data_IF_666058849438
#
_entry.id   IF_666058849438
#
_cell.length_a   1.000
_cell.length_b   1.000
_cell.length_c   1.000
_cell.angle_alpha   90.00
_cell.angle_beta   90.00
_cell.angle_gamma   90.00
#
_symmetry.space_group_name_H-M   'P 1'
#
loop_
_entity.id
_entity.type
_entity.pdbx_description
1 polymer ?
#
# COMPACT_ATOMS: atom_id res chain seq x y z
N UNK A 1 31.79 20.99 -14.08
CA UNK A 1 30.50 21.10 -14.17
C UNK A 1 30.39 21.58 -12.50
N UNK A 2 30.11 23.04 -12.30
CA UNK A 2 29.62 23.86 -11.39
C UNK A 2 28.95 23.11 -9.96
N UNK A 3 29.08 22.74 -8.70
CA UNK A 3 28.41 22.32 -7.85
C UNK A 3 27.58 23.71 -7.34
N UNK A 4 26.63 23.44 -7.23
CA UNK A 4 25.02 24.24 -7.29
C UNK A 4 25.12 24.46 -5.79
N UNK A 5 25.43 25.97 -5.27
CA UNK A 5 25.32 26.37 -3.79
C UNK A 5 24.66 26.09 -2.89
N UNK A 6 23.80 25.30 -2.20
CA UNK A 6 23.14 24.91 -1.37
C UNK A 6 23.23 26.16 -0.34
N UNK A 7 21.72 26.85 -0.39
CA UNK A 7 21.62 27.83 0.86
C UNK A 7 20.76 27.51 1.94
N UNK A 8 21.09 27.95 3.17
CA UNK A 8 20.45 27.59 4.81
C UNK A 8 18.85 28.04 4.26
N UNK A 9 18.38 27.04 5.04
CA UNK A 9 16.36 27.54 5.52
C UNK A 9 16.32 28.80 5.78
N UNK A 10 15.55 29.94 4.84
CA UNK A 10 14.93 30.96 5.41
C UNK A 10 13.96 30.74 6.29
N UNK A 11 13.78 31.31 7.83
CA UNK A 11 12.48 30.85 8.40
C UNK A 11 11.02 30.50 8.13
N UNK A 12 10.54 31.41 6.79
CA UNK A 12 9.92 31.30 6.01
C UNK A 12 9.68 30.87 4.53
N UNK A 13 8.86 30.40 3.54
CA UNK A 13 8.54 29.53 2.88
C UNK A 13 9.61 30.26 1.16
N UNK A 14 10.67 29.37 0.71
CA UNK A 14 11.13 30.30 -0.23
C UNK A 14 10.09 29.71 -1.61
N UNK A 15 10.22 30.94 -2.17
CA UNK A 15 9.60 30.58 -3.79
C UNK A 15 10.45 30.03 -4.68
N UNK A 16 10.12 28.92 -5.20
CA UNK A 16 11.11 27.97 -6.42
C UNK A 16 11.87 27.17 -6.36
N UNK A 17 12.43 26.36 -7.06
CA UNK A 17 13.12 25.49 -7.08
C UNK A 17 14.42 25.82 -6.72
N UNK A 18 14.68 25.92 -5.39
CA UNK A 18 15.58 25.63 -4.64
C UNK A 18 16.34 24.84 -3.75
N UNK A 19 17.30 24.23 -4.19
CA UNK A 19 17.78 23.03 -3.34
C UNK A 19 17.93 23.66 -2.01
N UNK A 20 16.93 23.01 -0.76
CA UNK A 20 17.29 23.43 0.21
C UNK A 20 17.73 22.33 0.82
N UNK A 21 18.94 22.68 1.92
CA UNK A 21 19.21 21.58 3.15
C UNK A 21 18.40 21.38 4.32
N UNK A 22 17.91 20.47 3.95
CA UNK A 22 16.94 20.04 5.13
C UNK A 22 17.30 19.05 6.18
N UNK A 23 18.58 18.80 5.97
CA UNK A 23 19.20 18.40 7.22
C UNK A 23 18.94 18.49 9.01
N UNK A 24 19.17 19.39 8.82
CA UNK A 24 19.12 20.37 10.50
C UNK A 24 17.75 20.31 10.81
N UNK A 25 16.55 20.05 9.62
CA UNK A 25 15.04 20.55 10.32
C UNK A 25 15.06 18.60 10.71
N UNK A 26 15.58 17.34 10.24
CA UNK A 26 15.26 16.19 10.15
C UNK A 26 16.71 15.71 11.51
N UNK A 27 17.22 16.55 11.83
CA UNK A 27 18.32 16.37 12.92
C UNK A 27 17.80 16.50 14.35
N UNK A 28 16.89 17.28 14.27
CA UNK A 28 15.44 18.28 15.33
C UNK A 28 15.29 16.77 16.06
N UNK A 29 15.13 16.83 17.58
CA UNK A 29 14.76 15.48 18.42
C UNK A 29 13.49 15.13 18.78
N UNK A 30 12.87 15.76 17.59
CA UNK A 30 11.20 15.17 17.03
C UNK A 30 11.66 13.88 16.37
N UNK A 31 12.64 13.87 16.04
CA UNK A 31 13.07 12.48 15.04
C UNK A 31 13.83 11.67 15.81
N UNK A 32 14.20 11.67 16.94
CA UNK A 32 14.94 10.79 18.10
C UNK A 32 14.04 9.35 18.09
N UNK A 33 14.48 8.65 18.07
CA UNK A 33 14.34 7.11 17.96
C UNK A 33 12.81 6.75 17.06
N UNK A 34 13.21 7.40 15.82
CA UNK A 34 12.35 7.67 14.50
C UNK A 34 12.86 6.36 13.77
N UNK A 35 12.65 5.41 12.93
CA UNK A 35 13.24 5.16 11.80
C UNK A 35 13.66 5.93 11.02
N UNK A 36 14.94 5.98 10.51
CA UNK A 36 15.86 6.77 9.87
C UNK A 36 16.20 5.46 8.60
N UNK A 37 16.16 6.59 7.46
CA UNK A 37 16.59 6.21 6.07
C UNK A 37 18.27 6.21 5.70
N UNK A 38 18.35 4.64 5.59
CA UNK A 38 20.00 3.45 5.65
C UNK A 38 20.82 4.12 4.76
N UNK A 39 22.09 4.10 3.91
CA UNK A 39 22.89 3.83 3.11
C UNK A 39 23.05 1.85 3.03
N UNK A 40 22.55 1.07 2.34
CA UNK A 40 22.34 -0.09 1.98
C UNK A 40 22.46 -0.20 1.04
N UNK A 41 23.51 -1.10 0.26
CA UNK A 41 23.68 -1.61 -0.92
C UNK A 41 21.84 -2.13 -1.81
N UNK A 42 21.68 -1.73 -2.94
CA UNK A 42 20.82 -2.33 -3.90
C UNK A 42 21.24 -3.65 -3.99
N UNK A 43 20.12 -4.61 -3.77
CA UNK A 43 19.89 -5.80 -3.69
C UNK A 43 18.70 -6.17 -4.38
N UNK A 44 18.56 -6.79 -5.72
CA UNK A 44 17.61 -7.66 -6.18
C UNK A 44 18.13 -9.25 -6.67
N UNK A 45 17.22 -9.98 -6.13
CA UNK A 45 17.55 -11.11 -6.20
C UNK A 45 16.15 -11.85 -7.25
N UNK A 46 16.51 -12.64 -8.46
CA UNK A 46 15.62 -13.41 -9.49
C UNK A 46 14.45 -14.07 -8.75
N UNK A 47 13.15 -13.44 -9.07
CA UNK A 47 12.42 -14.87 -8.93
C UNK A 47 12.49 -15.81 -10.02
N UNK A 48 12.24 -16.87 -9.92
CA UNK A 48 12.22 -18.00 -11.17
C UNK A 48 10.96 -17.88 -12.19
N UNK A 49 11.27 -18.18 -13.42
CA UNK A 49 10.06 -17.48 -14.86
C UNK A 49 8.95 -18.25 -14.06
N UNK A 50 8.66 -19.36 -13.47
CA UNK A 50 7.76 -20.38 -13.16
C UNK A 50 6.85 -19.70 -12.40
N UNK A 51 7.25 -18.92 -11.47
CA UNK A 51 7.02 -18.34 -10.24
C UNK A 51 6.26 -16.91 -10.19
N UNK A 52 6.92 -16.37 -11.28
CA UNK A 52 6.12 -14.75 -11.71
C UNK A 52 4.88 -15.01 -12.34
N UNK A 53 4.14 -14.02 -12.11
CA UNK A 53 2.45 -14.07 -12.19
C UNK A 53 1.80 -15.32 -11.78
N UNK A 54 2.12 -15.45 -10.66
CA UNK A 54 1.26 -16.69 -10.02
C UNK A 54 0.46 -16.36 -8.76
N UNK A 55 -0.28 -16.85 -8.78
CA UNK A 55 -1.44 -16.63 -6.74
C UNK A 55 -1.19 -17.88 -6.38
N UNK A 56 -0.24 -17.92 -5.24
CA UNK A 56 -0.17 -19.27 -4.50
C UNK A 56 -1.39 -20.18 -3.73
N UNK A 57 -1.62 -20.64 -3.52
CA UNK A 57 -3.17 -20.80 -2.89
C UNK A 57 -2.80 -21.40 -1.32
N UNK A 58 -2.26 -20.33 -0.26
CA UNK A 58 -1.88 -20.41 0.77
C UNK A 58 -1.47 -19.09 2.08
N UNK A 59 -1.24 -19.48 2.69
CA UNK A 59 -1.34 -18.24 3.61
C UNK A 59 0.34 -16.90 3.90
N UNK A 60 0.13 -16.09 3.37
CA UNK A 60 1.45 -15.25 3.11
C UNK A 60 2.31 -15.40 4.52
N UNK A 61 1.93 -15.76 5.10
CA UNK A 61 2.79 -15.55 6.46
C UNK A 61 3.67 -15.98 6.99
N UNK A 62 4.19 -16.94 5.68
CA UNK A 62 5.04 -17.62 4.98
C UNK A 62 5.20 -17.65 3.63
N UNK A 63 5.96 -16.79 3.28
CA UNK A 63 6.24 -16.74 1.75
C UNK A 63 7.68 -17.89 1.11
N UNK A 64 7.84 -18.72 1.35
CA UNK A 64 9.07 -19.26 0.98
C UNK A 64 9.63 -19.62 -0.53
N UNK A 65 8.64 -19.90 -1.35
CA UNK A 65 8.53 -19.41 -2.51
C UNK A 65 9.44 -18.20 -2.74
N UNK A 66 9.40 -16.94 -2.40
CA UNK A 66 9.99 -15.94 -2.98
C UNK A 66 11.37 -15.59 -1.84
N UNK A 67 12.62 -15.43 -2.68
CA UNK A 67 14.04 -15.27 -2.25
C UNK A 67 13.48 -13.54 -1.63
N UNK A 68 14.75 -13.45 -0.65
CA UNK A 68 14.58 -12.09 0.13
C UNK A 68 15.21 -10.69 -1.30
N UNK A 69 14.32 -9.77 -0.95
CA UNK A 69 15.03 -8.86 -1.76
C UNK A 69 14.38 -9.29 -3.27
N UNK A 70 13.20 -9.61 -3.78
CA UNK A 70 12.80 -10.30 -5.24
C UNK A 70 11.63 -9.14 -5.82
N UNK A 71 10.99 -8.39 -5.09
CA UNK A 71 10.19 -7.72 -5.03
C UNK A 71 9.92 -6.24 -4.91
N UNK A 72 9.34 -5.64 -5.99
CA UNK A 72 9.14 -4.32 -6.11
C UNK A 72 8.55 -3.31 -4.96
N UNK A 73 7.32 -3.61 -5.36
CA UNK A 73 5.82 -3.12 -4.62
C UNK A 73 4.86 -4.30 -4.01
N UNK A 74 4.66 -3.80 -2.63
CA UNK A 74 3.94 -4.34 -1.76
C UNK A 74 2.22 -3.48 -2.14
N UNK A 75 1.52 -3.93 -2.73
CA UNK A 75 0.19 -3.15 -2.45
C UNK A 75 -1.12 -4.26 -1.83
N UNK A 76 -1.58 -4.34 -1.16
CA UNK A 76 -2.88 -4.65 -0.75
C UNK A 76 -4.18 -4.07 0.16
N UNK A 77 -4.87 -4.55 0.37
CA UNK A 77 -6.17 -4.21 1.61
C UNK A 77 -6.55 -5.77 2.44
N UNK A 78 -5.81 -6.18 3.72
CA UNK A 78 -5.77 -6.81 4.59
C UNK A 78 -7.69 -7.24 4.25
N UNK A 79 -7.72 -8.49 4.92
CA UNK A 79 -8.73 -9.28 5.72
C UNK A 79 -9.40 -8.28 7.24
N UNK A 80 -10.53 -7.75 6.84
CA UNK A 80 -10.96 -6.58 8.17
C UNK A 80 -11.18 -7.56 9.91
N UNK A 81 -11.28 -8.94 9.47
CA UNK A 81 -11.91 -9.69 10.32
C UNK A 81 -13.18 -8.74 11.09
N UNK A 82 -14.08 -9.12 10.13
CA UNK A 82 -15.58 -8.37 10.77
C UNK A 82 -16.28 -9.89 10.21
N UNK A 83 -16.19 -10.78 10.65
CA UNK A 83 -17.05 -11.97 10.18
C UNK A 83 -17.90 -12.05 8.76
N UNK A 84 -17.03 -11.74 7.88
CA UNK A 84 -17.44 -12.46 6.60
C UNK A 84 -17.33 -13.66 6.30
N UNK A 85 -17.73 -14.27 5.26
CA UNK A 85 -17.56 -15.87 5.22
C UNK A 85 -15.89 -16.42 5.44
N UNK A 86 -14.99 -15.90 5.21
CA UNK A 86 -13.50 -16.03 5.37
C UNK A 86 -13.11 -15.47 6.88
N UNK A 87 -13.42 -14.54 7.59
CA UNK A 87 -13.16 -14.00 8.54
C UNK A 87 -12.85 -14.92 9.91
N UNK A 88 -11.88 -14.88 10.54
CA UNK A 88 -11.92 -16.11 11.46
C UNK A 88 -12.31 -14.55 12.87
N UNK A 89 -13.04 -15.30 14.04
CA UNK A 89 -13.01 -14.06 15.07
C UNK A 89 -11.78 -14.24 16.25
N UNK A 90 -11.21 -13.35 15.45
CA UNK A 90 -9.72 -12.92 16.21
C UNK A 90 -9.98 -11.41 17.06
N UNK A 91 -9.16 -11.36 17.96
CA UNK A 91 -9.03 -10.43 18.74
C UNK A 91 -8.30 -9.27 17.85
N UNK A 92 -8.49 -8.02 18.36
CA UNK A 92 -7.18 -6.65 17.77
C UNK A 92 -5.90 -7.14 17.83
N UNK A 93 -5.57 -7.85 18.63
CA UNK A 93 -3.72 -8.22 19.24
C UNK A 93 -3.75 -9.83 18.34
N UNK A 94 -4.21 -10.51 17.86
CA UNK A 94 -3.91 -11.95 17.34
C UNK A 94 -4.23 -11.36 16.03
N UNK A 95 -5.82 -10.36 15.57
CA UNK A 95 -5.39 -10.39 13.98
C UNK A 95 -3.90 -9.39 13.63
N UNK A 96 -3.59 -8.35 14.74
CA UNK A 96 -2.48 -7.41 14.43
C UNK A 96 -1.01 -8.31 14.70
N UNK A 97 -0.87 -9.44 15.23
CA UNK A 97 -0.36 -10.40 15.48
C UNK A 97 0.04 -11.10 13.84
N UNK A 98 -1.41 -11.35 13.31
CA UNK A 98 -1.07 -12.10 11.99
C UNK A 98 -0.56 -11.46 10.76
N UNK A 99 -1.47 -9.96 11.07
CA UNK A 99 -0.28 -9.14 10.02
C UNK A 99 0.82 -8.55 10.10
N UNK A 100 1.48 -8.90 11.66
CA UNK A 100 2.94 -8.53 11.98
C UNK A 100 3.75 -9.88 11.02
N UNK A 101 3.37 -10.73 10.72
CA UNK A 101 3.84 -12.05 10.39
C UNK A 101 3.83 -11.73 8.65
N UNK A 102 3.20 -11.68 8.11
CA UNK A 102 2.88 -11.01 6.32
C UNK A 102 3.67 -9.71 6.50
N UNK A 103 3.94 -9.04 7.42
CA UNK A 103 4.77 -7.95 7.29
C UNK A 103 6.49 -7.85 7.09
N UNK A 104 6.63 -8.91 8.24
CA UNK A 104 7.82 -9.63 8.19
C UNK A 104 8.44 -10.07 6.70
N UNK A 105 7.77 -10.86 6.60
CA UNK A 105 7.66 -12.04 5.37
C UNK A 105 8.12 -10.62 3.64
N UNK A 106 6.85 -9.77 4.15
CA UNK A 106 6.94 -8.70 3.20
C UNK A 106 8.51 -8.20 3.38
N UNK A 107 8.60 -7.70 4.06
CA UNK A 107 10.08 -7.10 4.73
C UNK A 107 11.15 -7.67 4.06
N UNK A 108 11.12 -9.05 4.35
CA UNK A 108 11.82 -10.03 3.49
C UNK A 108 11.99 -9.58 2.04
N UNK A 109 10.83 -10.38 1.30
CA UNK A 109 10.75 -9.83 0.12
C UNK A 109 11.25 -8.59 -0.61
N UNK A 110 10.95 -7.59 -0.11
CA UNK A 110 10.93 -6.29 -0.75
C UNK A 110 12.71 -5.72 -1.08
N UNK A 111 12.65 -5.13 -1.78
CA UNK A 111 14.19 -5.03 -2.56
C UNK A 111 14.45 -3.69 -1.10
N UNK A 112 15.76 -3.41 -1.17
CA UNK A 112 15.98 -2.00 -0.32
C UNK A 112 15.60 -0.56 -0.93
N UNK A 113 14.76 0.26 -0.77
CA UNK A 113 13.96 1.30 -0.63
C UNK A 113 12.18 0.84 -1.31
N UNK A 114 11.73 -1.02 -1.64
CA UNK A 114 10.95 -0.85 -2.25
C UNK A 114 9.76 -0.62 -1.28
N UNK A 115 8.31 -0.66 -1.70
CA UNK A 115 7.48 0.11 -1.34
C UNK A 115 6.00 -0.97 -0.96
N UNK A 116 5.81 -0.94 0.85
CA UNK A 116 4.84 -1.25 1.06
C UNK A 116 3.65 -0.56 1.10
N UNK A 117 2.31 -0.53 0.52
CA UNK A 117 0.97 -0.01 -0.05
C UNK A 117 -0.42 -0.61 0.74
N UNK A 118 -0.83 -0.20 1.95
CA UNK A 118 -1.54 -0.53 2.22
C UNK A 118 -2.89 0.13 2.70
N UNK A 119 -4.19 -0.78 1.66
CA UNK A 119 -5.49 0.17 1.87
C UNK A 119 -6.19 -0.65 2.88
N UNK A 120 -6.42 0.35 4.03
CA UNK A 120 -7.32 -0.09 5.46
C UNK A 120 -8.41 1.19 5.66
N UNK A 121 -9.43 0.54 6.04
CA UNK A 121 -10.64 1.17 6.70
C UNK A 121 -10.34 0.83 8.76
N UNK A 122 -11.01 2.09 8.64
CA UNK A 122 -11.19 1.86 9.85
C UNK A 122 -12.58 1.43 10.13
N UNK A 123 -12.41 0.79 11.17
CA UNK A 123 -13.43 -0.12 11.95
C UNK A 123 -14.28 0.35 12.94
N UNK A 124 -16.01 -0.39 13.34
CA UNK A 124 -16.61 0.27 14.01
C UNK A 124 -16.93 1.55 14.13
N UNK A 125 -17.84 2.03 15.17
CA UNK A 125 -18.20 3.33 15.94
C UNK A 125 -18.65 3.65 16.81
N UNK A 126 -18.43 2.68 17.63
CA UNK A 126 -19.37 2.83 19.42
C UNK A 126 -18.44 1.36 19.66
N UNK A 127 -17.11 0.77 20.01
CA UNK A 127 -15.94 2.17 19.98
C UNK A 127 -15.61 1.84 18.53
N UNK A 128 -15.08 3.26 18.55
CA UNK A 128 -14.00 3.32 16.63
C UNK A 128 -12.67 2.72 16.89
N UNK A 129 -12.14 2.15 16.29
CA UNK A 129 -10.76 1.57 15.94
C UNK A 129 -10.07 2.17 14.73
N UNK A 130 -9.14 2.66 15.37
CA UNK A 130 -8.29 3.60 14.60
C UNK A 130 -7.12 2.30 13.60
N UNK A 131 -8.25 1.63 12.89
CA UNK A 131 -6.87 0.42 12.18
C UNK A 131 -5.80 0.74 11.52
N UNK A 132 -5.81 2.06 10.81
CA UNK A 132 -4.53 2.94 10.07
C UNK A 132 -3.29 2.51 11.17
N UNK A 133 -3.67 3.31 12.37
CA UNK A 133 -2.92 3.78 13.56
C UNK A 133 -2.09 2.74 13.98
N UNK A 134 -3.02 1.49 14.19
CA UNK A 134 -2.23 0.32 15.29
C UNK A 134 -1.19 -0.37 13.72
N UNK A 135 -1.84 -0.11 12.60
CA UNK A 135 -0.74 -0.94 11.35
C UNK A 135 0.43 0.02 11.23
N UNK A 136 0.54 1.56 11.50
CA UNK A 136 1.39 2.23 10.65
C UNK A 136 2.65 2.05 12.22
N UNK A 137 1.95 1.85 13.26
CA UNK A 137 2.80 1.77 14.46
C UNK A 137 3.97 0.22 14.58
N UNK A 138 3.12 -0.86 14.03
CA UNK A 138 3.52 -1.68 13.71
C UNK A 138 3.70 -1.89 12.42
N UNK A 139 4.22 -1.14 10.95
CA UNK A 139 5.10 -0.87 10.28
C UNK A 139 6.25 -0.35 10.34
N UNK A 140 6.05 0.85 11.64
CA UNK A 140 7.12 1.48 11.78
C UNK A 140 8.26 0.44 13.02
N UNK A 141 7.73 -0.27 13.96
CA UNK A 141 8.41 -0.90 14.82
C UNK A 141 9.16 -2.17 14.37
N UNK A 142 8.33 -2.55 13.07
CA UNK A 142 9.06 -3.37 12.39
C UNK A 142 10.28 -3.18 11.03
N UNK A 143 10.52 -1.76 11.62
CA UNK A 143 11.75 -0.66 10.24
C UNK A 143 11.52 -0.30 9.39
N UNK A 144 10.06 -0.41 9.08
CA UNK A 144 9.66 0.66 7.45
C UNK A 144 9.70 1.91 8.27
N UNK A 145 10.21 2.51 6.70
CA UNK A 145 10.13 3.87 7.02
C UNK A 145 8.73 4.75 6.30
N UNK A 146 7.80 5.48 7.43
CA UNK A 146 6.82 5.69 6.58
C UNK A 146 7.03 7.02 6.03
N UNK A 147 6.51 6.88 4.78
CA UNK A 147 6.37 7.85 3.66
C UNK A 147 5.40 8.87 3.80
N UNK A 148 4.41 8.65 4.00
CA UNK A 148 3.43 9.58 4.38
C UNK A 148 1.70 8.68 3.80
N UNK A 149 0.82 9.01 4.11
CA UNK A 149 -0.55 9.02 3.94
C UNK A 149 -1.45 9.41 2.60
N UNK A 150 -1.94 8.22 1.72
CA UNK A 150 -2.97 8.88 1.07
C UNK A 150 -4.57 8.33 1.44
N UNK A 151 -5.19 9.78 1.16
CA UNK A 151 -6.63 9.61 1.64
C UNK A 151 -7.31 9.12 0.49
N UNK A 152 -8.12 8.11 0.83
CA UNK A 152 -8.97 7.63 -0.89
C UNK A 152 -10.46 7.61 -0.44
N UNK A 153 -10.67 8.93 -0.76
CA UNK A 153 -12.37 9.04 -1.09
C UNK A 153 -12.91 9.01 -2.17
N UNK A 154 -13.98 7.89 -1.48
CA UNK A 154 -14.81 6.88 -2.09
C UNK A 154 -16.00 7.67 -3.25
N UNK A 155 -15.49 9.06 -3.39
CA UNK A 155 -16.33 10.09 -3.77
C UNK A 155 -17.91 9.88 -3.60
N UNK A 156 -19.05 10.16 -4.95
CA UNK A 156 -20.24 10.18 -4.33
C UNK A 156 -20.73 8.76 -3.89
N UNK A 157 -19.99 7.44 -4.11
CA UNK A 157 -20.48 6.61 -3.27
C UNK A 157 -20.31 5.96 -1.68
N UNK A 158 -19.67 7.27 -1.41
CA UNK A 158 -20.08 7.26 0.02
C UNK A 158 -21.56 6.78 0.46
N UNK A 159 -21.78 5.05 1.16
CA UNK A 159 -22.66 5.22 1.41
C UNK A 159 -23.63 5.59 2.22
N UNK A 160 -25.50 5.63 1.42
CA UNK A 160 -26.41 6.58 1.63
C UNK A 160 -26.44 6.45 3.20
N UNK A 161 -26.04 5.26 3.95
CA UNK A 161 -26.24 5.14 5.37
C UNK A 161 -26.67 5.68 6.13
N UNK A 162 -27.92 5.78 6.89
CA UNK A 162 -28.34 6.64 7.98
C UNK A 162 -28.07 6.53 9.33
N UNK A 163 -27.31 5.96 9.43
CA UNK A 163 -26.51 5.90 10.81
C UNK A 163 -25.24 7.04 11.35
N UNK A 164 -26.43 8.27 11.45
CA UNK A 164 -26.15 9.56 12.11
C UNK A 164 -25.67 9.66 13.47
N UNK A 165 -26.44 8.69 14.12
CA UNK A 165 -25.83 8.52 15.43
C UNK A 165 -27.40 9.44 16.21
N UNK A 166 -26.86 10.50 16.94
CA UNK A 166 -28.49 11.38 17.57
C UNK A 166 -28.26 12.29 15.80
N UNK A 167 -29.57 11.92 15.66
CA UNK A 167 -29.67 13.01 14.17
C UNK A 167 -29.88 14.54 14.84
N UNK A 168 -29.54 15.70 14.33
CA UNK A 168 -29.54 17.38 14.31
C UNK A 168 -29.53 17.42 15.66
N UNK A 169 -28.33 16.59 16.60
CA UNK A 169 -28.46 16.62 17.82
C UNK A 169 -27.31 16.64 18.50
N UNK A 170 -26.83 17.32 19.36
CA UNK A 170 -25.48 17.08 19.98
C UNK A 170 -24.95 16.06 20.24
N UNK A 171 -26.11 15.32 21.04
CA UNK A 171 -25.64 13.99 21.97
C UNK A 171 -24.98 13.28 21.85
N UNK A 172 -25.18 12.80 20.81
CA UNK A 172 -23.78 11.79 19.95
C UNK A 172 -24.23 11.44 18.29
N UNK A 173 -24.11 12.85 17.66
CA UNK A 173 -24.15 12.56 16.08
C UNK A 173 -22.67 11.33 15.73
N UNK A 174 -22.59 10.77 14.86
CA UNK A 174 -21.62 9.88 14.49
C UNK A 174 -20.74 10.32 12.93
N UNK A 175 -20.19 9.75 12.63
CA UNK A 175 -19.39 10.54 11.53
C UNK A 175 -19.76 9.33 10.73
N UNK A 176 -19.44 9.76 9.48
CA UNK A 176 -19.91 8.47 8.14
C UNK A 176 -18.69 8.53 7.31
N UNK A 177 -18.10 7.05 7.03
CA UNK A 177 -17.07 6.54 6.72
C UNK A 177 -16.95 7.30 5.20
N UNK A 178 -16.29 8.36 4.54
CA UNK A 178 -16.48 8.62 3.06
C UNK A 178 -15.00 8.00 2.19
N UNK A 179 -14.26 7.44 3.43
CA UNK A 179 -12.83 7.41 2.57
C UNK A 179 -12.34 6.04 3.50
N UNK A 180 -11.39 5.61 3.10
CA UNK A 180 -10.01 4.72 3.73
C UNK A 180 -8.52 5.44 3.34
N UNK A 181 -7.69 4.66 4.05
CA UNK A 181 -6.47 5.43 4.30
C UNK A 181 -5.41 4.14 3.14
N UNK A 182 -4.73 5.10 2.78
CA UNK A 182 -3.59 4.13 1.77
C UNK A 182 -2.39 4.29 2.67
N UNK A 183 -1.81 3.61 3.44
CA UNK A 183 -0.62 3.89 3.79
C UNK A 183 0.75 3.09 2.97
N UNK A 184 1.44 4.41 2.96
CA UNK A 184 2.80 4.06 2.09
C UNK A 184 4.23 4.25 2.73
N UNK A 185 4.88 2.70 2.88
CA UNK A 185 6.00 2.79 3.44
C UNK A 185 6.82 2.79 2.37
N UNK A 186 8.51 2.29 2.91
CA UNK A 186 9.82 2.22 2.17
C UNK A 186 10.54 1.39 3.31
N UNK A 187 11.00 0.41 2.95
CA UNK A 187 12.30 -0.73 3.43
C UNK A 187 13.60 -0.19 3.26
N UNK A 188 13.80 -0.01 4.78
CA UNK A 188 15.70 0.50 4.30
C UNK A 188 15.84 2.29 3.95
N UNK A 189 15.27 2.45 2.99
CA UNK A 189 15.68 3.62 2.80
C UNK A 189 14.94 4.30 1.66
N UNK A 190 14.08 6.03 1.83
CA UNK A 190 13.24 6.48 0.88
C UNK A 190 13.71 6.48 -0.85
N UNK A 191 14.83 6.22 -0.87
CA UNK A 191 15.39 6.06 -2.61
C UNK A 191 15.57 5.01 -3.37
N UNK A 192 15.12 4.62 -4.25
CA UNK A 192 15.08 3.21 -4.88
C UNK A 192 15.73 3.45 -5.97
N UNK A 193 16.49 2.52 -6.17
CA UNK A 193 18.17 2.32 -7.09
C UNK A 193 17.38 1.60 -8.75
N UNK A 194 17.86 2.14 -9.28
CA UNK A 194 17.49 1.37 -10.81
C UNK A 194 18.78 0.60 -11.53
N UNK A 195 19.24 0.07 -11.62
CA UNK A 195 20.65 -0.28 -11.79
C UNK A 195 20.50 -0.85 -13.22
N UNK A 196 19.30 -1.06 -13.54
CA UNK A 196 19.09 -1.45 -15.42
C UNK A 196 18.05 -0.94 -15.29
N UNK A 197 18.17 0.42 -15.49
CA UNK A 197 17.40 1.43 -16.22
C UNK A 197 16.05 1.39 -16.77
N UNK A 198 15.59 0.59 -16.10
CA UNK A 198 13.73 0.59 -16.72
C UNK A 198 13.35 1.40 -16.36
N UNK A 199 12.42 1.98 -17.74
CA UNK A 199 11.72 2.52 -18.23
C UNK A 199 10.32 3.54 -16.84
N UNK A 200 10.33 4.06 -16.96
CA UNK A 200 9.50 5.43 -16.30
C UNK A 200 8.14 5.37 -17.27
N UNK A 201 6.94 4.68 -16.92
CA UNK A 201 6.06 4.35 -17.64
C UNK A 201 4.57 5.79 -17.24
N UNK A 202 4.70 6.14 -16.11
CA UNK A 202 3.95 7.03 -15.97
C UNK A 202 4.03 8.53 -16.61
N UNK A 203 2.82 8.66 -16.87
CA UNK A 203 3.08 9.86 -17.76
C UNK A 203 3.28 11.21 -16.48
N UNK A 204 3.37 12.33 -17.24
CA UNK A 204 3.17 13.81 -16.44
C UNK A 204 2.14 13.77 -15.73
N UNK A 205 1.01 14.32 -16.44
CA UNK A 205 -0.44 14.11 -15.62
C UNK A 205 -0.68 13.29 -14.50
N UNK A 206 -0.38 12.01 -15.11
CA UNK A 206 -0.61 11.22 -14.10
C UNK A 206 0.44 10.85 -12.55
N UNK A 207 1.65 12.06 -12.77
CA UNK A 207 2.35 12.04 -11.84
C UNK A 207 1.84 13.14 -11.07
N UNK A 208 1.39 14.08 -11.39
CA UNK A 208 0.58 15.59 -10.56
C UNK A 208 -0.68 15.24 -10.60
N UNK A 209 -1.38 13.98 -10.61
CA UNK A 209 -2.64 13.65 -10.21
C UNK A 209 -2.25 12.98 -8.59
N UNK A 210 -1.72 11.77 -9.27
CA UNK A 210 -1.00 10.90 -8.33
C UNK A 210 -0.46 10.83 -6.87
N UNK A 211 0.80 12.31 -6.64
CA UNK A 211 1.33 12.92 -5.78
C UNK A 211 0.02 13.29 -5.02
N UNK A 212 -0.93 13.82 -5.48
CA UNK A 212 -1.34 14.40 -4.22
C UNK A 212 -2.12 13.42 -3.26
N UNK A 213 -2.00 14.29 -1.68
CA UNK A 213 -2.55 12.61 -0.85
C UNK A 213 -3.69 12.60 -0.50
N UNK A 214 -5.00 13.23 -1.43
CA UNK A 214 -6.16 12.91 -1.64
C UNK A 214 -6.29 12.00 -2.87
N UNK A 215 -7.15 11.46 -3.05
CA UNK A 215 -7.39 10.28 -4.28
C UNK A 215 -9.27 10.08 -4.37
N UNK A 216 -9.70 10.80 -5.24
CA UNK A 216 -10.89 10.76 -5.45
C UNK A 216 -12.00 10.41 -6.86
N UNK A 217 -12.20 8.34 -6.58
CA UNK A 217 -12.47 8.01 -7.49
C UNK A 217 -13.53 6.87 -6.88
N UNK A 218 -14.78 6.27 -7.72
CA UNK A 218 -15.47 5.56 -6.62
C UNK A 218 -15.32 4.10 -6.43
N UNK A 219 -16.00 3.32 -5.84
CA UNK A 219 -15.50 1.78 -5.14
C UNK A 219 -16.19 1.09 -6.11
N UNK A 220 -15.58 -0.33 -6.35
CA UNK A 220 -16.09 -0.88 -7.37
C UNK A 220 -16.95 -1.88 -6.86
N UNK A 221 -18.34 -1.99 -6.97
CA UNK A 221 -19.64 -3.03 -6.60
C UNK A 221 -19.31 -4.27 -6.56
N UNK A 222 -18.78 -4.71 -5.29
CA UNK A 222 -19.11 -5.90 -4.96
C UNK A 222 -19.92 -7.15 -5.66
N UNK A 223 -21.11 -7.05 -5.87
CA UNK A 223 -22.31 -7.87 -6.93
C UNK A 223 -21.65 -8.04 -8.48
N UNK A 224 -20.39 -7.12 -8.93
CA UNK A 224 -20.04 -7.38 -10.12
C UNK A 224 -18.54 -7.97 -9.92
N UNK A 225 -18.33 -8.25 -9.13
CA UNK A 225 -16.60 -8.65 -9.12
C UNK A 225 -17.21 -10.63 -8.45
N UNK A 226 -18.19 -10.91 -7.54
CA UNK A 226 -17.85 -11.92 -6.82
C UNK A 226 -17.46 -12.09 -5.58
N UNK A 227 -16.97 -11.14 -5.21
CA UNK A 227 -15.87 -10.60 -3.89
C UNK A 227 -16.56 -9.58 -2.99
N UNK A 228 -16.69 -9.85 -1.89
CA UNK A 228 -17.77 -9.13 -0.99
C UNK A 228 -17.22 -7.72 -0.63
N UNK A 229 -15.99 -7.23 -0.56
CA UNK A 229 -15.27 -5.98 -1.07
C UNK A 229 -13.71 -5.81 -1.13
N UNK A 230 -13.76 -5.40 -2.99
CA UNK A 230 -12.79 -5.41 -3.50
C UNK A 230 -12.35 -4.10 -3.74
N UNK A 231 -11.48 -3.69 -3.35
CA UNK A 231 -10.64 -2.19 -3.69
C UNK A 231 -10.74 -2.12 -5.43
N UNK A 232 -10.88 -0.92 -6.05
CA UNK A 232 -11.06 -0.56 -7.64
C UNK A 232 -9.72 -0.76 -7.98
N UNK A 233 -9.64 -1.62 -9.12
CA UNK A 233 -8.20 -1.64 -10.10
C UNK A 233 -7.61 -0.13 -10.29
N UNK A 234 -8.37 0.63 -10.18
CA UNK A 234 -7.55 2.17 -10.57
C UNK A 234 -6.87 2.22 -9.37
N UNK A 235 -6.58 1.97 -7.68
CA UNK A 235 -5.91 2.32 -6.56
C UNK A 235 -4.66 1.44 -6.36
N UNK A 236 -4.69 0.27 -6.99
CA UNK A 236 -2.98 -0.45 -7.12
C UNK A 236 -2.59 0.03 -8.32
N UNK A 237 -3.35 0.54 -9.71
CA UNK A 237 -2.77 1.07 -10.64
C UNK A 237 -1.88 1.98 -10.99
N UNK A 238 -2.75 3.30 -10.00
CA UNK A 238 -1.66 4.42 -9.65
C UNK A 238 -0.50 3.95 -8.54
N UNK A 239 -0.53 3.23 -7.65
CA UNK A 239 0.40 2.96 -6.77
C UNK A 239 1.47 2.14 -7.81
N UNK A 240 1.45 1.60 -8.57
CA UNK A 240 2.30 0.94 -9.40
C UNK A 240 3.03 1.70 -10.62
N UNK A 241 2.32 2.76 -11.12
CA UNK A 241 3.06 3.71 -12.07
C UNK A 241 3.91 4.45 -11.33
N UNK A 242 3.44 4.97 -9.73
CA UNK A 242 3.98 5.78 -9.09
C UNK A 242 5.29 5.34 -8.51
N UNK A 243 5.49 4.04 -7.83
CA UNK A 243 6.31 3.13 -7.00
C UNK A 243 6.86 1.99 -8.21
N UNK A 244 6.62 1.79 -9.54
CA UNK A 244 7.75 0.81 -10.08
C UNK A 244 7.93 1.16 -11.33
N UNK A 245 8.89 0.87 -11.78
CA UNK A 245 9.40 0.42 -13.63
C UNK A 245 8.72 -0.82 -13.99
N UNK A 246 8.69 -0.29 -15.54
CA UNK A 246 8.42 -1.55 -16.22
C UNK A 246 8.75 -2.77 -16.17
N UNK A 247 8.05 -3.96 -15.65
CA UNK A 247 8.26 -5.19 -15.68
C UNK A 247 9.43 -5.71 -14.39
N UNK A 248 8.77 -4.48 -13.27
CA UNK A 248 8.88 -4.67 -11.75
C UNK A 248 8.13 -5.57 -11.10
N UNK A 249 8.12 -6.28 -10.22
CA UNK A 249 7.14 -7.27 -9.64
C UNK A 249 6.18 -6.93 -8.78
N UNK A 250 5.07 -6.61 -8.36
CA UNK A 250 4.12 -6.31 -7.51
C UNK A 250 3.52 -7.45 -7.00
N UNK A 251 3.67 -7.66 -5.57
CA UNK A 251 3.25 -8.13 -4.68
C UNK A 251 1.78 -7.91 -3.89
N UNK A 252 0.93 -9.23 -3.90
CA UNK A 252 -0.06 -8.81 -3.17
C UNK A 252 -0.40 -10.46 -1.88
N UNK A 253 0.04 -9.93 -0.97
CA UNK A 253 -0.56 -10.60 0.01
C UNK A 253 -1.80 -11.64 0.72
N UNK A 254 -2.65 -10.81 0.10
CA UNK A 254 -4.46 -10.92 0.09
C UNK A 254 -4.43 -10.68 -1.14
N UNK A 255 -4.33 -11.81 -2.03
CA UNK A 255 -5.41 -11.03 -3.60
C UNK A 255 -6.17 -11.38 -3.87
N UNK A 256 -7.30 -12.00 -2.99
CA UNK A 256 -8.72 -12.18 -2.85
C UNK A 256 -8.86 -12.33 -4.63
N UNK A 257 -9.94 -11.22 -5.38
CA UNK A 257 -10.71 -11.25 -6.39
C UNK A 257 -9.34 -10.88 -7.54
N UNK A 258 -8.34 -10.70 -6.93
CA UNK A 258 -6.98 -10.77 -8.25
C UNK A 258 -6.99 -8.81 -8.68
N UNK A 259 -7.41 -7.85 -8.00
CA UNK A 259 -7.27 -6.96 -8.34
C UNK A 259 -5.59 -6.16 -8.82
N UNK A 260 -4.90 -6.06 -8.33
CA UNK A 260 -3.52 -5.74 -8.01
C UNK A 260 -2.64 -6.88 -9.44
N UNK A 261 -2.78 -7.84 -9.43
CA UNK A 261 -2.70 -8.85 -10.61
C UNK A 261 -3.00 -8.16 -11.49
N UNK A 262 -4.53 -7.64 -11.72
CA UNK A 262 -5.22 -7.53 -12.92
C UNK A 262 -4.33 -5.90 -13.23
N UNK A 263 -4.49 -5.13 -12.57
CA UNK A 263 -3.61 -3.30 -12.53
C UNK A 263 -2.10 -4.13 -12.95
N UNK A 264 -1.36 -4.54 -12.23
CA UNK A 264 -0.02 -5.26 -12.92
C UNK A 264 0.22 -5.37 -14.26
N UNK A 265 -0.20 -6.35 -14.28
CA UNK A 265 -0.71 -6.39 -16.29
C UNK A 265 -1.36 -5.68 -16.54
N UNK A 266 -2.01 -5.03 -16.76
CA UNK A 266 -2.23 -3.93 -17.51
C UNK A 266 -1.38 -2.23 -17.26
N UNK A 267 -0.52 -2.63 -16.44
CA UNK A 267 0.86 -1.66 -16.29
C UNK A 267 2.00 -2.35 -16.94
N UNK A 268 2.42 -3.19 -17.71
CA UNK A 268 3.27 -3.82 -18.05
C UNK A 268 4.07 -4.46 -16.58
N UNK A 269 3.63 -4.52 -15.58
CA UNK A 269 4.13 -5.26 -14.57
C UNK A 269 3.84 -6.83 -14.86
N UNK A 270 4.79 -7.30 -14.01
CA UNK A 270 4.42 -8.89 -13.05
C UNK A 270 3.82 -8.82 -11.81
N UNK A 271 3.58 -10.21 -11.65
CA UNK A 271 2.77 -10.16 -9.98
C UNK A 271 3.32 -11.97 -9.68
N UNK A 272 2.97 -11.53 -7.79
CA UNK A 272 2.64 -12.71 -7.93
C UNK A 272 2.17 -12.52 -6.21
N UNK A 273 1.58 -13.26 -6.16
CA UNK A 273 0.41 -13.25 -4.76
C UNK A 273 0.05 -14.82 -4.01
N UNK A 274 -0.69 -14.05 -2.59
CA UNK A 274 -1.07 -15.00 -1.86
C UNK A 274 -2.84 -15.06 -1.69
N UNK A 275 -3.08 -16.19 -1.62
CA UNK A 275 -4.73 -16.43 -1.18
C UNK A 275 -5.17 -17.27 -0.84
N UNK A 276 -6.00 -17.38 0.29
CA UNK A 276 -6.15 -18.92 1.34
C UNK A 276 -7.31 -19.66 0.43
N UNK A 277 -8.72 -19.00 -0.26
CA UNK A 277 -9.77 -19.14 -0.55
C UNK A 277 -9.38 -20.23 -2.18
N UNK A 278 -9.27 -21.08 -2.24
CA UNK A 278 -9.20 -21.53 -3.81
C UNK A 278 -10.22 -21.05 -4.60
N UNK A 279 -11.47 -20.74 -4.27
CA UNK A 279 -12.44 -20.12 -4.88
C UNK A 279 -11.87 -18.79 -5.64
N UNK A 280 -11.60 -18.01 -4.63
CA UNK A 280 -10.71 -16.61 -4.70
C UNK A 280 -9.50 -16.54 -6.01
N UNK A 281 -8.65 -17.48 -5.49
CA UNK A 281 -7.64 -18.04 -6.42
C UNK A 281 -8.44 -17.75 -8.09
N UNK A 282 -9.16 -19.39 -8.27
CA UNK A 282 -9.86 -19.46 -9.76
C UNK A 282 -10.31 -18.37 -10.28
N UNK A 283 -11.27 -17.65 -9.64
CA UNK A 283 -11.42 -16.37 -9.66
C UNK A 283 -10.89 -15.35 -10.17
N UNK A 284 -9.97 -14.93 -9.60
CA UNK A 284 -8.86 -14.14 -9.49
C UNK A 284 -8.17 -14.32 -11.17
N UNK A 285 -7.53 -15.59 -11.07
CA UNK A 285 -6.81 -16.28 -12.35
C UNK A 285 -8.10 -16.10 -13.52
N UNK A 286 -9.79 -16.68 -13.54
CA UNK A 286 -10.30 -16.48 -14.73
C UNK A 286 -10.09 -14.34 -15.16
N UNK A 287 -10.31 -13.80 -14.05
CA UNK A 287 -10.58 -12.54 -14.05
C UNK A 287 -9.34 -11.45 -15.14
N UNK A 288 -8.08 -11.97 -14.59
CA UNK A 288 -6.93 -11.44 -15.23
C UNK A 288 -6.62 -12.31 -16.63
N UNK A 289 -7.05 -13.06 -17.09
CA UNK A 289 -7.01 -13.80 -18.69
C UNK A 289 -8.37 -13.40 -19.22
N UNK A 290 -8.86 -12.79 -18.42
CA UNK A 290 -10.30 -12.33 -19.49
C UNK A 290 -9.70 -10.86 -19.40
N UNK A 291 -8.92 -10.02 -18.54
CA UNK A 291 -8.61 -8.63 -18.52
C UNK A 291 -7.33 -7.96 -19.20
N UNK A 292 -6.53 -9.50 -20.00
CA UNK A 292 -5.44 -9.63 -20.71
C UNK A 292 -5.62 -9.22 -22.07
#
# INVERSE_FOLDING_TARGET
MTKRKTTKTSAFGAPGRVGHDSSAFYAGRLYDGQPQGQEVPYIENPILPELLDHIFCHSAETMTELPDCSVHLMVTSPPYNVGKEYDEDLSLDEYLAFLQRVWKETSRVLVPGGRMCINVANLGRKPYIPLHAFISEQAIRLGFLMRGEIIWNKAASASPSTAWGSWKSAGNPTLRDVHEYILVFCKDTFKRQNPEKRANTITRDEFLEYNKSVWNFAAEPARKVGHPAPFPVELPRRLIQLYTFEGEVVLDPFMGSGQTAIAAVKSDRRYVGYEIDEKYVRLAIQRIVAGR
#
